data_IF_322919833319
#
_entry.id   IF_322919833319
#
_cell.length_a   1.000
_cell.length_b   1.000
_cell.length_c   1.000
_cell.angle_alpha   90.00
_cell.angle_beta   90.00
_cell.angle_gamma   90.00
#
_symmetry.space_group_name_H-M   'P 1'
#
loop_
_entity.id
_entity.type
_entity.pdbx_description
1 polymer ?
#
# COMPACT_ATOMS: atom_id res chain seq x y z
N UNK A 1 10.28 3.49 -0.78
CA UNK A 1 10.37 1.91 -0.56
C UNK A 1 10.15 1.77 0.44
N UNK A 2 8.67 1.52 1.01
CA UNK A 2 7.95 0.86 1.76
C UNK A 2 6.15 0.64 1.78
N UNK A 3 6.01 0.77 0.34
CA UNK A 3 4.75 0.26 -0.20
C UNK A 3 4.12 -1.27 -0.16
N UNK A 4 5.12 -1.98 -0.38
CA UNK A 4 4.80 -3.17 -0.23
C UNK A 4 5.15 -3.79 1.70
N UNK A 5 4.46 -5.04 2.12
CA UNK A 5 4.65 -5.34 3.52
C UNK A 5 5.66 -6.70 3.46
N UNK A 6 5.47 -7.17 2.14
CA UNK A 6 6.40 -8.62 2.51
C UNK A 6 8.05 -8.03 1.65
N UNK A 7 8.89 -8.68 2.49
CA UNK A 7 10.43 -8.54 2.09
C UNK A 7 10.64 -9.01 0.68
N UNK A 8 9.67 -10.45 0.34
CA UNK A 8 10.33 -11.24 -1.03
C UNK A 8 9.72 -10.69 -1.95
N UNK A 9 8.63 -9.58 -1.69
CA UNK A 9 8.15 -8.77 -3.40
C UNK A 9 9.08 -7.65 -3.64
N UNK A 10 10.08 -7.42 -2.90
CA UNK A 10 11.13 -6.28 -3.16
C UNK A 10 12.22 -7.15 -3.64
N UNK A 11 12.85 -8.34 -3.79
CA UNK A 11 13.38 -9.03 -4.74
C UNK A 11 13.30 -9.78 -5.31
N UNK A 12 11.66 -10.10 -5.72
CA UNK A 12 10.64 -10.02 -6.95
C UNK A 12 10.97 -9.05 -7.89
N UNK A 13 10.49 -8.06 -7.81
CA UNK A 13 9.89 -6.68 -8.53
C UNK A 13 11.04 -5.77 -8.65
N UNK A 14 11.79 -5.69 -6.92
CA UNK A 14 12.83 -4.51 -7.29
C UNK A 14 14.50 -4.44 -7.47
N UNK A 15 14.67 -5.79 -7.48
CA UNK A 15 16.19 -6.49 -7.48
C UNK A 15 16.81 -6.62 -6.49
N UNK A 16 16.40 -6.40 -5.11
CA UNK A 16 17.11 -6.06 -4.08
C UNK A 16 16.68 -6.30 -2.88
N UNK A 17 17.36 -6.93 -1.50
CA UNK A 17 16.74 -7.34 -0.33
C UNK A 17 16.28 -6.13 0.78
N UNK A 18 15.52 -5.61 0.99
CA UNK A 18 14.50 -4.59 1.48
C UNK A 18 15.25 -4.52 3.09
N UNK A 19 16.16 -3.84 3.38
CA UNK A 19 17.20 -3.01 4.53
C UNK A 19 16.65 -3.25 6.00
N UNK A 20 15.29 -2.55 5.54
CA UNK A 20 14.42 -2.54 6.86
C UNK A 20 13.36 -3.35 6.93
N UNK A 21 13.16 -4.24 7.32
CA UNK A 21 11.84 -5.34 7.56
C UNK A 21 10.81 -4.82 8.19
N UNK A 22 11.35 -4.48 9.56
CA UNK A 22 10.36 -4.02 10.46
C UNK A 22 9.93 -2.44 10.34
N UNK A 23 10.56 -1.51 9.79
CA UNK A 23 9.98 -0.95 8.98
C UNK A 23 8.48 -0.99 7.82
N UNK A 24 9.10 -2.32 7.00
CA UNK A 24 7.97 -2.40 6.24
C UNK A 24 6.56 -2.70 6.87
N UNK A 25 6.43 -3.02 8.27
CA UNK A 25 5.05 -3.61 8.54
C UNK A 25 4.55 -2.50 9.48
N UNK A 26 5.43 -1.29 9.70
CA UNK A 26 4.71 -0.22 10.33
C UNK A 26 4.32 1.11 9.80
N UNK A 27 4.88 1.05 8.37
CA UNK A 27 4.70 1.98 7.22
C UNK A 27 3.26 2.03 6.83
N UNK A 28 2.43 2.65 7.11
CA UNK A 28 0.93 3.14 6.22
C UNK A 28 0.63 3.46 4.78
N UNK A 29 -0.18 2.83 4.42
CA UNK A 29 0.03 2.55 2.98
C UNK A 29 -1.10 4.69 2.76
N UNK A 30 -0.22 5.70 1.82
CA UNK A 30 -0.78 6.64 1.74
C UNK A 30 -2.03 7.16 0.96
N UNK A 31 -3.05 6.31 0.77
CA UNK A 31 -4.12 6.20 0.11
C UNK A 31 -4.98 6.81 0.97
N UNK A 32 -5.72 7.85 0.99
CA UNK A 32 -6.04 9.06 2.06
C UNK A 32 -7.09 8.70 2.05
N UNK A 33 -7.99 7.94 1.13
CA UNK A 33 -10.01 7.92 0.97
C UNK A 33 -10.04 6.25 1.65
N UNK A 34 -8.83 5.91 1.67
CA UNK A 34 -8.81 4.16 2.25
C UNK A 34 -8.13 4.11 3.85
N UNK A 35 -7.28 5.00 4.22
CA UNK A 35 -6.50 4.61 5.28
C UNK A 35 -6.50 5.92 6.37
N UNK A 36 -7.07 7.26 5.46
CA UNK A 36 -6.84 8.46 6.58
C UNK A 36 -6.36 8.70 7.85
N UNK A 37 -7.32 7.68 8.65
CA UNK A 37 -6.69 7.52 10.36
C UNK A 37 -5.76 7.18 10.89
N UNK A 38 -5.34 5.79 9.83
CA UNK A 38 -4.11 5.54 10.13
C UNK A 38 -2.75 6.37 9.88
N UNK A 39 -3.27 6.86 8.65
CA UNK A 39 -2.29 7.95 8.30
C UNK A 39 -1.82 8.91 8.97
N UNK A 40 -3.25 9.63 9.78
CA UNK A 40 -3.13 10.86 10.93
C UNK A 40 -1.99 10.07 12.06
N UNK A 41 -1.75 8.88 12.17
CA UNK A 41 -1.32 8.64 13.46
C UNK A 41 0.37 7.39 12.89
N UNK A 42 0.63 7.92 11.67
CA UNK A 42 1.23 7.44 11.11
C UNK A 42 2.81 8.13 11.48
N UNK A 43 4.22 7.29 11.83
CA UNK A 43 5.31 8.21 11.72
C UNK A 43 5.84 8.18 10.36
N UNK A 44 5.28 6.96 9.63
CA UNK A 44 5.95 6.79 8.38
C UNK A 44 4.80 6.56 7.34
N UNK A 45 4.90 7.34 6.29
CA UNK A 45 3.95 7.14 5.35
C UNK A 45 3.93 6.59 4.20
N UNK A 46 4.14 5.28 3.29
CA UNK A 46 4.63 4.62 2.34
C UNK A 46 3.97 5.57 0.90
N UNK A 47 3.98 7.04 0.68
CA UNK A 47 2.81 7.47 -0.38
C UNK A 47 2.71 6.30 -1.99
N UNK A 48 1.30 6.29 -2.46
CA UNK A 48 1.24 5.86 -3.59
C UNK A 48 1.77 5.46 -4.80
N UNK A 49 2.21 4.97 -5.66
CA UNK A 49 2.09 5.29 -7.03
C UNK A 49 0.71 5.94 -7.73
N UNK A 50 0.87 6.42 -8.69
CA UNK A 50 0.29 7.43 -9.46
C UNK A 50 -0.78 6.56 -10.37
N UNK A 51 -0.13 5.52 -11.29
CA UNK A 51 -1.29 4.06 -11.40
C UNK A 51 -1.94 3.63 -10.68
N UNK A 52 -1.35 3.33 -9.08
CA UNK A 52 -1.75 2.40 -8.21
C UNK A 52 -3.11 3.23 -7.68
N UNK A 53 -3.02 4.42 -7.15
CA UNK A 53 -3.96 5.66 -6.75
C UNK A 53 -5.44 5.30 -7.47
N UNK A 54 -5.52 5.25 -9.00
CA UNK A 54 -6.29 5.54 -10.03
C UNK A 54 -6.81 4.10 -10.02
N UNK A 55 -5.99 2.79 -9.87
CA UNK A 55 -6.82 1.31 -10.43
C UNK A 55 -7.11 1.09 -8.90
N UNK A 56 -6.71 1.68 -7.59
CA UNK A 56 -7.84 1.68 -6.38
C UNK A 56 -8.78 2.05 -5.92
N UNK A 57 -8.58 3.42 -6.68
CA UNK A 57 -9.83 3.86 -6.24
C UNK A 57 -11.48 3.80 -7.27
N UNK A 58 -10.86 3.71 -9.01
CA UNK A 58 -11.57 3.00 -9.49
C UNK A 58 -12.32 1.28 -9.20
N UNK A 59 -11.58 0.81 -8.40
CA UNK A 59 -11.88 -0.87 -8.33
C UNK A 59 -12.77 -1.10 -6.53
N UNK A 60 -11.48 -0.46 -5.85
CA UNK A 60 -12.18 -0.44 -4.38
C UNK A 60 -13.64 -0.08 -4.10
N UNK A 61 -14.59 0.53 -4.36
CA UNK A 61 -16.21 0.92 -4.04
C UNK A 61 -16.67 -0.57 -5.30
N UNK A 62 -16.26 -0.98 -6.01
CA UNK A 62 -16.78 -2.52 -6.57
C UNK A 62 -16.46 -3.54 -5.98
N UNK A 63 -15.34 -3.62 -5.46
CA UNK A 63 -15.17 -4.58 -4.49
C UNK A 63 -15.82 -4.10 -3.49
N UNK A 64 -15.95 -3.35 -2.40
CA UNK A 64 -16.79 -3.16 -1.31
C UNK A 64 -18.13 -3.47 -1.29
N UNK A 65 -18.84 -3.03 -2.39
CA UNK A 65 -19.82 -3.26 -2.51
C UNK A 65 -20.41 -4.86 -3.12
N UNK A 66 -19.40 -5.68 -3.55
CA UNK A 66 -19.68 -6.80 -4.54
C UNK A 66 -20.51 -6.86 -5.43
N UNK A 67 -20.05 -6.03 -6.53
CA UNK A 67 -20.63 -5.59 -7.72
C UNK A 67 -19.76 -6.57 -8.48
N UNK A 68 -18.40 -6.72 -8.15
CA UNK A 68 -17.68 -7.71 -8.43
C UNK A 68 -16.94 -8.51 -7.69
N UNK A 69 -16.63 -10.12 -8.25
CA UNK A 69 -16.13 -11.03 -7.63
C UNK A 69 -14.42 -10.82 -7.75
N UNK A 70 -13.72 -11.64 -6.94
CA UNK A 70 -12.43 -11.85 -6.03
C UNK A 70 -11.68 -12.59 -7.00
#
# INVERSE_FOLDING_TARGET
>A
DFRLKNPKDYELWYKFTHPNQELLQNAVYGLCELYKEEIKKASLVANPGCYTTCSILSLYPLFKEKIIDF
#
